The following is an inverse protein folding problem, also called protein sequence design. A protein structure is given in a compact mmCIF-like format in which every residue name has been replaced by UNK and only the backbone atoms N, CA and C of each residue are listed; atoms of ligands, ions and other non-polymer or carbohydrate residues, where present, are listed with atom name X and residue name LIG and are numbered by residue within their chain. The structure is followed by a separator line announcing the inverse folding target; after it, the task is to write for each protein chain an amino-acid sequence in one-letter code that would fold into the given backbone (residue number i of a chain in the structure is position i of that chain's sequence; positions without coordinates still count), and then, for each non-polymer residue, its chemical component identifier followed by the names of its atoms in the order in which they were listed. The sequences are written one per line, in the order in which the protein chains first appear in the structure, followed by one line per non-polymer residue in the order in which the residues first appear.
data_IF_863623060867
#
_entry.id   IF_863623060867
#
_cell.length_a   1.000
_cell.length_b   1.000
_cell.length_c   1.000
_cell.angle_alpha   90.00
_cell.angle_beta   90.00
_cell.angle_gamma   90.00
#
_symmetry.space_group_name_H-M   'P 1'
#
loop_
_entity.id
_entity.type
_entity.pdbx_description
1 polymer ?
#
# COMPACT_ATOMS: atom_id res chain seq x y z
N UNK A 1 20.61 -29.81 5.45
CA UNK A 1 19.48 -29.82 6.98
C UNK A 1 19.12 -27.54 6.91
N UNK A 2 17.93 -27.22 7.00
CA UNK A 2 17.85 -25.90 6.85
C UNK A 2 18.06 -25.84 8.66
N UNK A 3 19.11 -24.68 8.96
CA UNK A 3 19.57 -24.32 10.06
C UNK A 3 18.05 -23.57 10.93
N UNK A 4 17.19 -23.95 11.65
CA UNK A 4 16.21 -23.30 12.53
C UNK A 4 16.90 -22.04 13.23
N UNK A 5 16.49 -20.80 12.69
CA UNK A 5 17.08 -19.65 13.65
C UNK A 5 16.36 -20.25 15.52
N UNK A 6 16.92 -19.70 16.02
CA UNK A 6 16.15 -19.62 17.21
C UNK A 6 15.43 -18.91 17.91
N UNK A 7 14.55 -19.47 19.07
CA UNK A 7 12.92 -19.53 19.13
C UNK A 7 12.98 -17.43 19.52
N UNK A 8 14.13 -16.83 19.75
CA UNK A 8 14.15 -16.01 20.77
C UNK A 8 14.37 -15.03 19.41
N UNK A 9 15.22 -15.19 18.07
CA UNK A 9 15.48 -14.27 17.24
C UNK A 9 14.29 -13.91 16.17
N UNK A 10 13.69 -15.85 16.43
CA UNK A 10 11.91 -15.36 15.61
C UNK A 10 11.07 -14.85 16.21
N UNK A 11 10.84 -14.35 18.00
CA UNK A 11 10.10 -13.63 18.08
C UNK A 11 10.67 -12.36 18.07
N UNK A 12 11.82 -11.75 18.04
CA UNK A 12 12.02 -10.54 18.07
C UNK A 12 11.81 -10.39 16.51
N UNK A 13 11.85 -10.70 15.63
CA UNK A 13 11.90 -10.46 14.04
C UNK A 13 10.24 -10.32 14.15
N UNK A 14 9.46 -11.28 14.56
CA UNK A 14 7.93 -10.71 14.60
C UNK A 14 7.55 -9.36 15.38
N UNK A 15 8.49 -9.16 16.45
CA UNK A 15 8.03 -8.11 16.80
C UNK A 15 8.14 -6.71 16.54
N UNK A 16 9.16 -7.01 15.54
CA UNK A 16 10.04 -6.16 14.46
C UNK A 16 9.22 -5.58 13.21
N UNK A 17 8.16 -6.68 13.16
CA UNK A 17 7.38 -6.97 11.83
C UNK A 17 6.07 -5.94 11.79
N UNK A 18 5.28 -6.44 13.38
CA UNK A 18 4.21 -6.12 13.94
C UNK A 18 4.58 -4.51 14.14
N UNK A 19 5.50 -4.22 14.82
CA UNK A 19 5.92 -2.52 14.91
C UNK A 19 6.26 -2.18 13.78
N UNK A 20 6.60 -2.25 12.28
CA UNK A 20 6.80 -2.00 11.27
C UNK A 20 5.66 -1.81 10.93
N UNK A 21 4.48 -2.58 10.62
CA UNK A 21 3.49 -2.61 10.13
C UNK A 21 2.31 -1.64 10.76
N UNK A 22 2.55 -1.44 12.25
CA UNK A 22 1.85 -0.52 12.84
C UNK A 22 2.30 1.06 12.93
N UNK A 23 3.42 1.11 12.18
CA UNK A 23 3.87 2.18 12.11
C UNK A 23 3.66 2.80 11.27
N UNK A 24 3.47 1.61 9.93
CA UNK A 24 3.31 2.36 8.72
C UNK A 24 1.85 2.82 8.02
N UNK A 25 0.77 2.53 9.07
CA UNK A 25 -0.04 2.43 8.90
C UNK A 25 -0.98 4.15 10.18
N UNK A 26 0.13 4.00 11.41
CA UNK A 26 -0.01 4.72 12.12
C UNK A 26 0.65 5.96 11.25
N UNK A 27 1.42 6.13 10.37
CA UNK A 27 2.68 7.61 9.79
C UNK A 27 1.69 7.52 8.68
N UNK A 28 1.41 6.82 7.95
CA UNK A 28 0.06 7.36 7.03
C UNK A 28 -1.01 7.73 6.67
N UNK A 29 -1.48 7.87 8.06
CA UNK A 29 -2.89 8.16 8.59
C UNK A 29 -2.12 9.66 8.81
N UNK A 30 -0.48 10.34 9.27
CA UNK A 30 -0.30 11.27 9.58
C UNK A 30 0.26 12.33 8.89
N UNK A 31 0.51 11.64 7.42
CA UNK A 31 1.19 12.43 6.49
C UNK A 31 0.43 13.54 6.33
N UNK A 32 0.78 14.54 6.20
CA UNK A 32 0.23 16.24 6.28
C UNK A 32 -0.73 16.22 5.09
N UNK A 33 -0.88 15.12 4.15
CA UNK A 33 -1.46 15.37 2.96
C UNK A 33 -3.10 14.29 2.84
N UNK A 34 -3.93 14.62 2.39
CA UNK A 34 -5.23 15.10 2.94
C UNK A 34 -5.80 13.26 2.26
N UNK A 35 -4.96 12.44 2.01
CA UNK A 35 -5.23 11.22 0.89
C UNK A 35 -5.54 10.33 1.63
N UNK A 36 -6.47 10.35 2.35
CA UNK A 36 -6.60 8.76 3.59
C UNK A 36 -6.43 7.86 3.66
N UNK A 37 -5.50 7.15 3.82
CA UNK A 37 -4.64 6.11 3.61
C UNK A 37 -5.20 4.97 4.20
N UNK A 38 -5.58 4.02 4.00
CA UNK A 38 -6.08 2.87 4.49
C UNK A 38 -4.88 1.29 4.25
N UNK A 39 -3.97 1.35 5.63
CA UNK A 39 -4.02 -0.41 5.27
C UNK A 39 -4.88 -1.19 5.55
N UNK A 40 -5.17 -1.69 4.44
CA UNK A 40 -6.16 -2.98 3.94
C UNK A 40 -5.46 -4.28 3.64
N UNK A 41 -5.71 -5.48 5.06
CA UNK A 41 -5.02 -6.54 5.16
C UNK A 41 -5.74 -7.46 3.66
N UNK A 42 -6.78 -7.27 3.48
CA UNK A 42 -7.62 -7.74 2.17
C UNK A 42 -7.35 -7.26 0.56
N UNK A 43 -6.63 -6.43 0.50
CA UNK A 43 -6.59 -5.92 -0.60
C UNK A 43 -5.11 -6.57 -1.10
N UNK A 44 -5.37 -7.23 -2.08
CA UNK A 44 -3.69 -7.78 -3.54
C UNK A 44 -2.92 -6.64 -3.64
N UNK A 45 -3.48 -5.52 -4.28
CA UNK A 45 -2.56 -4.18 -4.56
C UNK A 45 -2.58 -2.66 -3.89
N UNK A 46 -1.84 -2.22 -3.84
CA UNK A 46 -2.32 -0.96 -3.35
C UNK A 46 -2.54 0.21 -4.58
N UNK A 47 -3.99 0.69 -3.93
CA UNK A 47 -4.74 1.48 -4.82
C UNK A 47 -4.88 3.12 -4.24
N UNK A 48 -5.01 4.16 -5.63
CA UNK A 48 -4.79 5.35 -5.24
C UNK A 48 -5.94 6.04 -6.13
N UNK A 49 -6.76 6.91 -5.88
CA UNK A 49 -8.02 7.82 -6.17
C UNK A 49 -7.32 8.98 -6.49
N UNK A 50 -5.88 9.37 -6.03
CA UNK A 50 -5.39 10.75 -6.91
C UNK A 50 -4.12 10.85 -7.34
N UNK A 51 -4.14 10.75 -8.79
CA UNK A 51 -2.80 10.42 -9.95
C UNK A 51 -1.55 11.61 -9.40
N UNK A 52 -2.09 12.59 -8.99
CA UNK A 52 -1.16 13.87 -8.74
C UNK A 52 -0.03 13.43 -6.99
N UNK A 53 0.02 11.87 -7.06
CA UNK A 53 0.54 11.38 -5.63
C UNK A 53 1.74 10.41 -6.53
N UNK A 54 1.40 10.33 -7.99
CA UNK A 54 2.39 9.13 -8.45
C UNK A 54 3.40 9.90 -9.13
N UNK A 55 4.87 9.65 -8.82
CA UNK A 55 6.02 10.27 -8.82
C UNK A 55 6.31 9.11 -10.26
N UNK A 56 5.56 8.05 -10.63
CA UNK A 56 6.31 7.59 -11.75
C UNK A 56 4.95 7.03 -12.14
N UNK A 57 4.40 7.05 -13.71
CA UNK A 57 2.82 6.95 -13.62
C UNK A 57 2.89 6.42 -15.35
N UNK A 58 2.62 5.30 -15.63
CA UNK A 58 2.07 4.28 -16.92
C UNK A 58 0.32 4.49 -16.62
N UNK A 59 0.05 4.59 -18.16
CA UNK A 59 -1.70 4.70 -18.53
C UNK A 59 -1.46 3.03 -18.58
N UNK A 60 -2.89 3.05 -17.84
CA UNK A 60 -3.23 1.35 -18.52
C UNK A 60 -3.55 1.13 -19.71
N UNK A 61 -3.97 -0.16 -20.16
CA UNK A 61 -4.57 -0.48 -21.19
C UNK A 61 -6.09 -0.26 -21.16
N UNK A 62 -6.49 0.33 -22.37
CA UNK A 62 -8.03 0.10 -22.30
C UNK A 62 -8.80 -0.97 -22.08
N UNK A 63 -9.30 -0.89 -20.87
CA UNK A 63 -10.61 -1.75 -20.20
C UNK A 63 -10.01 -2.45 -19.26
N UNK A 64 -8.83 -2.59 -18.66
CA UNK A 64 -7.95 -2.58 -17.33
C UNK A 64 -8.99 -2.03 -16.07
N UNK A 65 -9.63 -3.56 -14.80
CA UNK A 65 -10.13 -3.08 -14.58
C UNK A 65 -9.69 -4.25 -13.07
N UNK A 66 -10.28 -3.82 -11.85
CA UNK A 66 -9.94 -4.71 -10.95
C UNK A 66 -11.16 -5.33 -10.09
N UNK A 67 -10.77 -6.41 -9.54
CA UNK A 67 -12.37 -6.98 -8.83
C UNK A 67 -12.48 -6.17 -7.12
N UNK A 68 -13.22 -6.08 -7.15
CA UNK A 68 -13.66 -5.27 -5.62
C UNK A 68 -14.33 -5.82 -4.81
N UNK A 69 -13.96 -6.07 -3.04
CA UNK A 69 -14.89 -6.86 -2.61
C UNK A 69 -16.39 -7.00 -2.00
N UNK A 70 -17.41 -5.94 -2.80
CA UNK A 70 -18.18 -6.02 -2.97
C UNK A 70 -18.48 -6.81 -4.10
N UNK A 71 -17.97 -7.55 -5.03
CA UNK A 71 -18.50 -8.41 -6.48
C UNK A 71 -18.46 -7.26 -7.20
N UNK A 72 -18.28 -6.16 -7.33
CA UNK A 72 -18.21 -4.98 -8.31
C UNK A 72 -16.95 -5.18 -8.92
N UNK A 73 -16.82 -4.19 -10.20
CA UNK A 73 -15.07 -4.09 -10.66
C UNK A 73 -15.53 -2.61 -10.87
N UNK A 74 -13.81 -1.97 -10.77
CA UNK A 74 -13.76 -0.58 -10.80
C UNK A 74 -12.41 -0.55 -11.96
N UNK A 75 -12.40 0.78 -12.60
CA UNK A 75 -11.37 0.59 -13.61
C UNK A 75 -10.09 1.31 -13.24
N UNK A 76 -9.25 0.63 -13.80
CA UNK A 76 -7.85 0.73 -13.58
C UNK A 76 -7.31 1.83 -14.84
N UNK A 77 -7.42 3.37 -14.72
CA UNK A 77 -6.65 4.50 -15.38
C UNK A 77 -5.23 4.49 -15.33
N UNK A 78 -4.50 3.47 -14.80
CA UNK A 78 -2.73 3.26 -14.75
C UNK A 78 -2.32 2.76 -13.27
N UNK A 79 -0.77 2.80 -13.62
CA UNK A 79 -0.18 2.30 -12.61
C UNK A 79 0.95 3.22 -12.31
N UNK A 80 1.48 2.71 -11.05
CA UNK A 80 3.03 3.46 -10.90
C UNK A 80 3.33 3.52 -9.20
N UNK A 81 4.56 4.70 -9.08
CA UNK A 81 5.01 4.67 -8.12
C UNK A 81 4.86 5.72 -7.25
N UNK A 82 4.35 5.61 -5.55
CA UNK A 82 3.91 6.55 -4.77
C UNK A 82 5.11 6.78 -3.76
N UNK A 83 5.70 7.45 -3.52
CA UNK A 83 6.67 7.84 -1.76
C UNK A 83 5.77 8.65 -1.47
N UNK A 84 5.71 7.73 0.29
CA UNK A 84 4.88 8.15 1.17
C UNK A 84 5.76 8.81 2.36
N UNK A 85 5.98 9.48 2.34
CA UNK A 85 6.99 10.49 3.71
C UNK A 85 6.27 9.93 4.72
N UNK A 86 6.73 9.42 6.10
CA UNK A 86 6.44 9.07 6.93
C UNK A 86 7.15 10.01 8.16
N UNK A 87 6.08 10.39 9.36
CA UNK A 87 6.78 10.69 10.00
C UNK A 87 7.65 10.92 11.02
N UNK A 88 8.48 9.75 11.04
CA UNK A 88 9.67 8.78 11.39
C UNK A 88 11.19 9.92 10.72
N UNK A 89 10.41 10.46 9.13
CA UNK A 89 11.43 10.82 8.33
C UNK A 89 11.65 9.67 7.27
N UNK A 90 11.08 8.19 7.75
CA UNK A 90 11.78 7.36 6.39
C UNK A 90 10.38 7.81 5.15
N UNK A 91 10.88 7.01 4.34
CA UNK A 91 9.81 6.72 2.98
C UNK A 91 9.30 5.62 2.71
N UNK A 92 8.25 5.33 2.98
CA UNK A 92 7.70 4.20 2.14
C UNK A 92 7.42 4.50 0.49
N UNK A 93 8.19 3.36 -0.13
CA UNK A 93 7.77 3.10 -1.71
C UNK A 93 6.11 1.98 -1.93
N UNK A 94 5.11 2.36 -2.35
CA UNK A 94 4.08 1.58 -3.50
C UNK A 94 4.48 1.79 -4.51
N UNK A 95 5.11 0.61 -4.88
CA UNK A 95 5.53 -0.06 -5.98
C UNK A 95 4.10 -1.16 -6.84
N UNK A 96 4.10 -0.71 -8.07
CA UNK A 96 3.16 -1.21 -8.85
C UNK A 96 1.29 -0.67 -8.13
N UNK A 97 1.33 0.75 -7.91
CA UNK A 97 0.12 1.16 -7.19
C UNK A 97 -0.99 1.37 -8.31
N UNK A 98 -1.93 1.08 -8.28
CA UNK A 98 -3.14 1.16 -9.35
C UNK A 98 -3.77 2.11 -9.22
N UNK A 99 -3.80 2.99 -9.90
CA UNK A 99 -4.56 4.33 -10.13
C UNK A 99 -6.26 4.68 -10.10
N UNK A 100 -6.85 4.23 -9.39
CA UNK A 100 -8.86 4.01 -9.46
C UNK A 100 -9.73 5.20 -9.02
N UNK A 101 -9.85 5.47 -10.10
CA UNK A 101 -10.12 7.11 -9.47
C UNK A 101 -12.24 6.98 -8.65
N UNK A 102 -12.45 5.87 -9.22
CA UNK A 102 -13.88 5.58 -8.28
C UNK A 102 -13.51 5.53 -6.95
N UNK A 103 -12.57 5.30 -6.73
CA UNK A 103 -12.19 4.83 -4.91
C UNK A 103 -12.70 6.00 -4.29
N UNK A 104 -13.13 6.12 -3.06
CA UNK A 104 -13.26 6.86 -2.25
C UNK A 104 -12.02 6.95 -0.91
N UNK A 105 -11.16 6.17 -0.78
CA UNK A 105 -9.70 5.92 -0.13
C UNK A 105 -8.60 5.48 -0.60
N UNK A 106 -7.82 5.74 -0.52
CA UNK A 106 -6.54 5.19 -0.76
C UNK A 106 -6.07 3.45 -0.01
N UNK A 107 -5.78 2.59 -0.82
CA UNK A 107 -5.55 1.47 0.23
C UNK A 107 -3.73 1.12 0.03
N UNK A 108 -3.31 0.81 1.31
CA UNK A 108 -2.19 0.00 1.39
C UNK A 108 -2.72 -1.21 1.37
N UNK A 109 -2.05 -2.23 0.56
CA UNK A 109 -2.00 -3.37 0.57
C UNK A 109 -1.01 -3.60 1.77
N UNK A 110 -1.42 -4.93 2.55
CA UNK A 110 -0.15 -5.72 3.06
C UNK A 110 0.69 -6.33 2.61
N UNK A 111 0.32 -6.70 1.49
CA UNK A 111 0.79 -8.06 0.41
C UNK A 111 1.88 -7.44 0.10
N UNK A 112 3.47 -7.26 0.04
CA UNK A 112 4.22 -7.95 -0.72
C UNK A 112 4.94 -8.33 -1.37
#
# INVERSE_FOLDING_TARGET
MANRKPIMDQIHEYKNLVANVLNQVLEANLVENKADWILDTGASKHFCSNKELFQEFHEALDGECVFMGNSTTAEVLGKGKILLKLTSGKTLALIDALYVPSLRRNLISSSL
#
